data_IF_809388165826
#
_entry.id   IF_809388165826
#
_cell.length_a   1.000
_cell.length_b   1.000
_cell.length_c   1.000
_cell.angle_alpha   90.00
_cell.angle_beta   90.00
_cell.angle_gamma   90.00
#
_symmetry.space_group_name_H-M   'P 1'
#
loop_
_entity.id
_entity.type
_entity.pdbx_description
1 polymer ?
#
# COMPACT_ATOMS: atom_id res chain seq x y z
N UNK A 1 -15.83 -23.27 -2.17
CA UNK A 1 -15.35 -24.39 -0.80
C UNK A 1 -15.41 -23.78 0.14
N UNK A 2 -16.30 -24.30 1.28
CA UNK A 2 -17.29 -23.18 2.16
C UNK A 2 -15.45 -22.47 3.00
N UNK A 3 -15.82 -20.98 3.22
CA UNK A 3 -15.04 -20.04 3.91
C UNK A 3 -14.84 -20.55 5.26
N UNK A 4 -15.64 -21.16 5.84
CA UNK A 4 -15.97 -21.53 7.52
C UNK A 4 -15.13 -22.26 7.53
N UNK A 5 -14.92 -23.88 6.42
CA UNK A 5 -14.17 -24.88 6.72
C UNK A 5 -12.44 -24.64 6.31
N UNK A 6 -12.12 -23.49 5.58
CA UNK A 6 -10.86 -23.57 5.55
C UNK A 6 -10.71 -22.19 6.66
N UNK A 7 -11.00 -21.71 7.11
CA UNK A 7 -10.80 -20.63 8.67
C UNK A 7 -10.73 -21.72 9.75
N UNK A 8 -11.66 -22.72 9.76
CA UNK A 8 -11.26 -24.23 10.67
C UNK A 8 -10.26 -24.60 10.56
N UNK A 9 -9.58 -25.35 9.51
CA UNK A 9 -8.60 -25.76 9.27
C UNK A 9 -7.27 -24.68 9.17
N UNK A 10 -7.17 -23.35 8.80
CA UNK A 10 -6.02 -22.57 9.58
C UNK A 10 -5.84 -22.79 11.29
N UNK A 11 -7.21 -23.05 12.10
CA UNK A 11 -7.32 -22.41 12.86
C UNK A 11 -6.83 -24.16 13.79
N UNK A 12 -7.00 -24.85 13.18
CA UNK A 12 -6.77 -26.59 13.26
C UNK A 12 -5.12 -26.62 13.82
N UNK A 13 -4.28 -26.15 12.31
CA UNK A 13 -3.03 -25.96 11.97
C UNK A 13 -2.23 -25.29 12.76
N UNK A 14 -2.74 -23.95 13.54
CA UNK A 14 -2.52 -22.84 14.45
C UNK A 14 -2.16 -23.86 15.64
N UNK A 15 -2.85 -24.76 16.05
CA UNK A 15 -3.41 -25.49 17.05
C UNK A 15 -2.44 -26.42 17.61
N UNK A 16 -2.34 -27.00 16.38
CA UNK A 16 -0.96 -28.20 16.11
C UNK A 16 0.44 -28.22 16.51
N UNK A 17 0.50 -26.49 15.88
CA UNK A 17 1.64 -26.05 15.87
C UNK A 17 1.61 -25.18 17.05
N UNK A 18 0.80 -25.04 18.19
CA UNK A 18 0.58 -24.33 19.61
C UNK A 18 1.55 -26.00 20.36
N UNK A 19 0.79 -27.16 20.52
CA UNK A 19 1.01 -28.08 21.09
C UNK A 19 2.62 -28.65 20.56
N UNK A 20 3.19 -28.57 19.60
CA UNK A 20 4.64 -28.53 19.42
C UNK A 20 5.80 -27.49 20.34
N UNK A 21 4.99 -26.48 20.03
CA UNK A 21 6.13 -24.90 20.59
C UNK A 21 6.61 -25.08 22.18
N UNK A 22 5.72 -26.16 22.83
CA UNK A 22 5.89 -26.06 24.29
C UNK A 22 6.97 -26.80 24.84
N UNK A 23 7.64 -27.41 23.96
CA UNK A 23 9.10 -28.43 24.27
C UNK A 23 10.46 -27.90 23.50
N UNK A 24 10.25 -26.45 23.23
CA UNK A 24 11.60 -25.51 22.65
C UNK A 24 12.53 -25.62 24.48
N UNK A 25 13.42 -26.03 24.67
CA UNK A 25 14.40 -25.93 25.63
C UNK A 25 14.73 -24.79 25.98
N UNK A 26 14.70 -23.54 26.68
CA UNK A 26 15.81 -22.05 26.92
C UNK A 26 17.20 -22.50 27.03
N UNK A 27 17.78 -23.28 26.70
CA UNK A 27 18.74 -23.81 26.94
C UNK A 27 19.76 -22.41 26.00
N UNK A 28 20.14 -22.08 27.06
CA UNK A 28 21.49 -21.17 26.47
C UNK A 28 22.56 -21.47 25.82
N UNK A 29 22.89 -21.80 25.03
CA UNK A 29 24.18 -22.20 24.55
C UNK A 29 25.04 -21.24 24.94
N UNK A 30 26.43 -21.68 24.99
CA UNK A 30 27.80 -21.25 25.63
C UNK A 30 28.45 -20.20 24.49
N UNK A 31 27.49 -19.55 23.46
CA UNK A 31 27.78 -18.79 22.21
C UNK A 31 27.08 -17.61 23.36
N UNK A 32 25.60 -17.59 23.55
CA UNK A 32 24.82 -16.76 24.51
C UNK A 32 25.05 -16.47 25.78
N UNK A 33 25.54 -17.45 26.53
CA UNK A 33 27.05 -16.89 28.11
C UNK A 33 27.89 -16.41 27.79
N UNK A 34 28.39 -16.29 26.68
CA UNK A 34 30.02 -15.40 26.47
C UNK A 34 29.22 -13.81 26.08
N UNK A 35 28.10 -14.28 25.08
CA UNK A 35 27.66 -12.35 24.58
C UNK A 35 27.23 -11.61 25.67
N UNK A 36 26.13 -12.41 26.76
CA UNK A 36 26.04 -11.73 27.91
C UNK A 36 26.54 -11.71 28.80
N UNK A 37 28.02 -11.81 28.73
CA UNK A 37 29.02 -11.43 29.84
C UNK A 37 28.98 -10.26 30.11
N UNK A 38 29.02 -9.58 28.70
CA UNK A 38 29.62 -8.45 28.22
C UNK A 38 28.71 -7.50 28.17
N UNK A 39 29.17 -6.32 28.38
CA UNK A 39 28.00 -5.11 28.32
C UNK A 39 27.58 -4.78 27.09
N UNK A 40 26.08 -4.35 27.46
CA UNK A 40 25.58 -3.87 25.54
C UNK A 40 26.31 -3.37 25.46
N UNK A 41 26.73 -3.40 23.96
CA UNK A 41 27.81 -2.99 22.77
C UNK A 41 27.10 -1.56 22.27
N UNK A 42 25.54 -1.52 21.71
CA UNK A 42 25.07 -0.41 20.95
C UNK A 42 23.94 0.52 21.74
N UNK A 43 23.96 1.82 20.93
CA UNK A 43 23.71 2.92 21.87
C UNK A 43 21.73 2.83 21.39
N UNK A 44 21.50 1.77 20.82
CA UNK A 44 20.14 1.56 20.31
C UNK A 44 19.84 0.50 21.21
N UNK A 45 18.57 -0.35 20.98
CA UNK A 45 17.44 1.03 22.16
C UNK A 45 17.74 1.33 23.19
N UNK A 46 17.06 2.49 23.15
CA UNK A 46 17.26 2.85 24.57
C UNK A 46 16.51 1.94 25.54
N UNK A 47 17.19 1.37 27.05
CA UNK A 47 16.98 0.81 27.89
C UNK A 47 17.84 -1.01 27.21
N UNK A 48 18.09 -0.91 25.99
CA UNK A 48 18.54 -1.92 25.85
C UNK A 48 19.62 -3.36 26.21
N UNK A 49 20.34 -2.47 27.32
CA UNK A 49 21.16 -2.94 28.78
C UNK A 49 20.71 -3.08 29.93
N UNK A 50 19.36 -3.11 30.12
CA UNK A 50 18.14 -3.27 31.13
C UNK A 50 17.91 -4.81 30.59
N UNK A 51 17.71 -5.08 29.31
CA UNK A 51 16.99 -6.00 28.77
C UNK A 51 18.29 -7.04 28.09
N UNK A 52 19.47 -6.91 28.00
CA UNK A 52 20.75 -7.82 28.17
C UNK A 52 21.09 -8.24 28.97
N UNK A 53 20.59 -7.22 30.34
CA UNK A 53 20.88 -7.90 31.60
C UNK A 53 19.96 -9.34 31.91
N UNK A 54 18.86 -8.59 31.73
CA UNK A 54 17.78 -9.53 31.58
C UNK A 54 18.36 -11.29 30.74
N UNK A 55 19.00 -11.16 30.39
CA UNK A 55 19.13 -12.10 29.11
C UNK A 55 18.70 -12.63 28.18
N UNK A 56 17.72 -10.90 27.95
CA UNK A 56 16.95 -11.48 26.30
C UNK A 56 17.59 -10.59 25.17
N UNK A 57 18.17 -11.46 24.62
CA UNK A 57 18.94 -10.86 22.75
C UNK A 57 17.77 -10.42 22.55
N UNK A 58 17.84 -9.02 21.67
CA UNK A 58 17.76 -7.73 21.05
C UNK A 58 17.97 -8.56 19.91
N UNK A 59 17.55 -7.93 18.43
CA UNK A 59 17.81 -7.89 16.99
C UNK A 59 19.02 -6.56 16.96
N UNK A 60 19.46 -6.63 16.05
CA UNK A 60 20.46 -5.19 15.80
C UNK A 60 19.50 -4.33 15.69
N UNK A 61 20.12 -3.48 15.92
CA UNK A 61 19.26 -2.22 16.63
C UNK A 61 18.17 -1.25 15.31
N UNK A 62 19.07 -1.55 13.85
CA UNK A 62 19.23 -0.50 13.05
C UNK A 62 19.15 -1.70 11.61
N UNK A 63 18.03 -1.58 10.52
CA UNK A 63 18.23 -1.80 9.67
C UNK A 63 17.83 -1.65 8.27
N UNK A 64 18.43 -1.96 7.50
CA UNK A 64 17.89 -1.62 5.68
C UNK A 64 17.43 -2.69 5.12
N UNK A 65 16.12 -2.86 4.62
CA UNK A 65 14.92 -3.57 4.02
C UNK A 65 14.67 -2.61 2.86
N UNK A 66 14.88 -4.27 1.29
CA UNK A 66 14.55 -4.03 0.53
C UNK A 66 13.19 -4.57 0.54
N UNK A 67 12.02 -4.15 -0.27
CA UNK A 67 11.08 -4.65 -0.42
C UNK A 67 10.50 -4.59 -1.99
N UNK A 68 10.33 -5.63 -2.72
CA UNK A 68 9.18 -6.12 -3.66
C UNK A 68 8.17 -6.26 -3.83
N UNK A 69 6.87 -5.76 -4.36
CA UNK A 69 5.87 -6.05 -3.99
C UNK A 69 5.01 -5.99 -5.27
N UNK A 70 4.06 -7.09 -5.25
CA UNK A 70 3.01 -6.68 -6.67
C UNK A 70 1.86 -7.20 -6.48
N UNK A 71 0.56 -6.91 -6.42
CA UNK A 71 -0.86 -6.98 -5.99
C UNK A 71 -1.73 -6.20 -6.92
N UNK A 72 -3.01 -6.32 -6.72
CA UNK A 72 -4.13 -6.42 -7.46
C UNK A 72 -5.12 -5.08 -6.07
N UNK A 73 -5.56 -3.96 -6.37
CA UNK A 73 -6.50 -3.74 -5.69
C UNK A 73 -7.77 -3.35 -6.17
N UNK A 74 -8.72 -3.85 -5.82
CA UNK A 74 -10.12 -3.63 -6.99
C UNK A 74 -10.44 -1.95 -5.81
N UNK A 75 -10.93 -1.20 -6.64
CA UNK A 75 -11.29 0.40 -6.00
C UNK A 75 -13.06 0.79 -6.02
N UNK A 76 -13.27 1.68 -5.27
CA UNK A 76 -14.57 2.47 -6.20
C UNK A 76 -14.24 3.67 -6.24
N UNK A 77 -15.11 4.92 -6.87
CA UNK A 77 -14.95 5.96 -6.94
C UNK A 77 -16.26 6.53 -6.86
N UNK A 78 -15.97 8.08 -6.20
CA UNK A 78 -17.50 8.25 -6.06
C UNK A 78 -16.74 10.07 -6.42
N UNK A 79 -18.12 10.54 -6.15
CA UNK A 79 -18.24 12.07 -6.19
C UNK A 79 -17.33 12.31 -7.53
N UNK A 80 -17.08 12.41 -8.33
CA UNK A 80 -17.00 12.71 -9.84
C UNK A 80 -17.24 13.62 -10.55
N UNK A 81 -15.90 14.66 -10.83
CA UNK A 81 -16.22 16.11 -11.56
C UNK A 81 -15.37 16.31 -12.61
N UNK A 82 -15.84 16.53 -13.20
CA UNK A 82 -15.08 17.23 -15.07
C UNK A 82 -15.22 18.49 -15.44
N UNK A 83 -14.03 19.08 -15.82
CA UNK A 83 -13.81 20.29 -16.49
C UNK A 83 -13.25 20.46 -17.51
N UNK A 84 -13.61 21.20 -18.38
CA UNK A 84 -12.59 21.46 -19.64
C UNK A 84 -11.85 22.79 -19.68
N UNK A 85 -10.86 22.66 -20.29
CA UNK A 85 -9.75 24.39 -20.16
C UNK A 85 -9.25 23.91 -21.02
N UNK A 86 -8.32 25.01 -21.34
CA UNK A 86 -7.11 25.47 -22.20
C UNK A 86 -6.20 25.83 -21.71
N UNK A 87 -5.12 25.42 -21.77
CA UNK A 87 -3.81 25.84 -21.11
C UNK A 87 -3.49 27.45 -21.32
N UNK A 88 -4.03 28.00 -22.46
CA UNK A 88 -3.80 29.29 -22.80
C UNK A 88 -4.98 30.20 -21.89
N UNK A 89 -5.93 29.67 -21.46
CA UNK A 89 -6.67 30.66 -20.16
C UNK A 89 -6.41 30.20 -18.76
N UNK A 90 -6.07 31.83 -18.47
CA UNK A 90 -5.57 31.54 -16.75
C UNK A 90 -6.69 31.33 -16.07
N UNK A 91 -7.97 30.99 -16.29
CA UNK A 91 -8.91 30.80 -15.32
C UNK A 91 -8.95 29.22 -15.30
N UNK A 92 -9.45 28.30 -14.08
CA UNK A 92 -9.45 27.00 -14.12
C UNK A 92 -10.85 27.19 -14.53
N UNK A 93 -11.06 25.49 -15.22
CA UNK A 93 -12.23 25.38 -16.10
C UNK A 93 -12.97 25.23 -14.95
N UNK A 94 -14.45 25.27 -14.60
CA UNK A 94 -15.87 25.25 -14.76
C UNK A 94 -16.02 23.54 -14.59
N UNK A 95 -15.93 22.90 -12.40
CA UNK A 95 -16.06 21.59 -12.52
C UNK A 95 -17.82 21.13 -12.71
N UNK A 96 -17.59 20.19 -13.23
CA UNK A 96 -19.19 19.63 -13.67
C UNK A 96 -19.20 18.42 -12.78
N UNK A 97 -20.24 18.41 -11.42
CA UNK A 97 -20.60 17.19 -11.01
C UNK A 97 -21.20 16.10 -12.05
N UNK A 98 -20.87 15.14 -12.42
CA UNK A 98 -21.18 13.94 -13.18
C UNK A 98 -21.45 12.72 -12.28
N UNK A 99 -21.55 12.92 -11.06
CA UNK A 99 -21.84 11.43 -10.38
C UNK A 99 -23.11 10.81 -10.32
N UNK A 100 -24.05 11.89 -11.07
CA UNK A 100 -25.40 10.83 -10.85
C UNK A 100 -25.68 10.18 -12.34
N UNK A 101 -24.80 10.83 -13.33
CA UNK A 101 -25.10 9.87 -14.38
C UNK A 101 -23.71 9.14 -14.96
N UNK A 102 -22.51 8.81 -13.85
CA UNK A 102 -21.42 7.96 -14.24
C UNK A 102 -22.30 6.90 -13.49
N UNK A 103 -21.46 5.57 -14.16
CA UNK A 103 -21.50 4.44 -12.91
C UNK A 103 -20.39 3.73 -13.55
N UNK A 104 -19.77 3.37 -12.39
CA UNK A 104 -18.57 2.29 -13.02
C UNK A 104 -18.88 1.10 -12.15
N UNK A 105 -18.64 0.20 -13.33
CA UNK A 105 -18.09 -1.34 -13.10
C UNK A 105 -17.02 -1.50 -12.00
N UNK A 106 -16.16 -2.59 -12.64
CA UNK A 106 -15.05 -2.66 -12.27
C UNK A 106 -13.74 -1.60 -12.40
N UNK A 107 -13.66 -1.19 -10.68
CA UNK A 107 -12.12 -0.41 -11.08
C UNK A 107 -10.80 -1.74 -10.41
N UNK A 108 -10.25 -1.74 -11.65
CA UNK A 108 -9.07 -2.30 -10.38
C UNK A 108 -7.48 -1.59 -11.14
N UNK A 109 -7.02 -1.71 -9.50
CA UNK A 109 -5.28 -1.21 -10.08
C UNK A 109 -4.03 -2.12 -9.65
N UNK A 110 -3.43 -2.97 -10.60
CA UNK A 110 -2.70 -3.49 -10.68
C UNK A 110 -1.21 -3.07 -10.68
N UNK A 111 -0.48 -3.18 -9.16
CA UNK A 111 0.62 -2.42 -8.72
C UNK A 111 1.85 -3.41 -8.85
N UNK A 112 3.25 -2.67 -9.15
CA UNK A 112 4.34 -3.85 -9.09
C UNK A 112 5.30 -2.73 -8.75
N UNK A 113 5.64 -2.34 -7.28
CA UNK A 113 6.34 -1.59 -6.80
C UNK A 113 7.60 -2.33 -6.07
N UNK A 114 8.83 -1.44 -6.19
CA UNK A 114 10.06 -1.53 -5.18
C UNK A 114 10.11 -0.41 -4.36
N UNK A 115 10.38 -0.70 -3.10
CA UNK A 115 11.27 0.07 -2.30
C UNK A 115 12.20 -0.20 -1.10
N UNK A 116 12.72 0.43 -0.55
CA UNK A 116 13.89 0.25 0.71
C UNK A 116 13.54 1.16 1.92
N UNK A 117 13.10 0.74 3.02
CA UNK A 117 12.70 1.25 4.31
C UNK A 117 14.06 0.56 5.11
N UNK A 118 14.31 1.89 5.93
CA UNK A 118 15.61 2.43 7.02
C UNK A 118 14.74 1.95 8.34
N UNK A 119 15.34 1.73 8.87
CA UNK A 119 14.44 1.26 10.78
C UNK A 119 15.31 1.67 11.95
N UNK A 120 15.10 1.35 12.59
CA UNK A 120 15.28 1.78 13.90
C UNK A 120 15.01 1.52 15.37
N UNK A 121 15.26 0.38 15.97
CA UNK A 121 14.59 0.35 17.74
C UNK A 121 14.58 1.48 18.51
N UNK A 122 14.34 2.10 18.56
CA UNK A 122 14.15 2.65 19.86
C UNK A 122 14.10 2.68 21.19
N UNK A 123 12.98 1.76 21.69
CA UNK A 123 12.93 0.90 22.39
C UNK A 123 12.97 -0.91 21.88
N UNK A 124 13.28 -1.45 23.04
CA UNK A 124 13.28 -2.54 22.85
C UNK A 124 11.89 -3.34 22.25
N UNK A 125 10.73 -2.66 22.12
CA UNK A 125 9.44 -3.24 21.32
C UNK A 125 9.02 -2.10 20.99
N UNK A 126 9.91 -0.97 20.45
CA UNK A 126 9.37 0.23 19.48
C UNK A 126 10.48 0.24 18.32
N UNK A 127 9.70 0.35 16.76
CA UNK A 127 10.65 0.77 16.01
C UNK A 127 10.04 1.83 15.28
N UNK A 128 11.00 2.27 14.86
CA UNK A 128 10.32 3.11 13.73
C UNK A 128 11.28 3.43 12.44
N UNK A 129 10.77 3.71 11.54
CA UNK A 129 10.79 3.62 10.06
C UNK A 129 10.74 4.66 9.16
N UNK A 130 11.73 4.79 7.88
CA UNK A 130 11.32 5.66 6.93
C UNK A 130 10.99 4.85 5.54
N UNK A 131 10.43 5.19 4.49
CA UNK A 131 10.05 4.51 3.38
C UNK A 131 10.43 5.47 1.99
N UNK A 132 11.27 4.62 1.41
CA UNK A 132 11.58 5.47 0.05
C UNK A 132 11.28 4.46 -1.32
N UNK A 133 10.69 5.03 -2.42
CA UNK A 133 10.26 3.61 -3.35
C UNK A 133 9.76 4.13 -5.02
N UNK A 134 9.38 3.10 -5.28
CA UNK A 134 8.79 3.64 -7.09
C UNK A 134 7.80 2.71 -7.08
N UNK A 135 6.79 3.00 -7.46
CA UNK A 135 5.90 2.57 -8.67
C UNK A 135 6.57 2.25 -9.99
N UNK A 136 6.52 0.93 -10.63
CA UNK A 136 7.41 0.92 -11.44
C UNK A 136 6.41 1.10 -12.40
N UNK A 137 5.00 -0.25 -12.59
CA UNK A 137 3.69 -0.06 -13.19
C UNK A 137 2.65 0.38 -12.41
N UNK A 138 2.09 0.49 -12.35
CA UNK A 138 0.28 0.47 -11.76
C UNK A 138 -0.43 0.65 -13.11
N UNK A 139 -1.30 -0.88 -13.57
CA UNK A 139 -2.42 -0.81 -14.47
C UNK A 139 -3.17 -0.72 -13.65
N UNK A 140 -4.37 0.66 -14.95
CA UNK A 140 -5.53 0.87 -13.69
C UNK A 140 -6.54 0.88 -14.57
N UNK A 141 -7.44 -0.23 -14.47
CA UNK A 141 -8.28 -0.53 -15.86
C UNK A 141 -9.63 0.19 -15.13
N UNK A 142 -10.73 0.98 -15.70
CA UNK A 142 -11.41 1.41 -14.92
C UNK A 142 -12.42 1.11 -16.25
N UNK A 143 -13.52 0.52 -16.32
CA UNK A 143 -15.12 0.03 -16.73
C UNK A 143 -16.14 0.99 -16.33
N UNK A 144 -16.39 2.09 -17.12
CA UNK A 144 -17.58 2.74 -17.17
C UNK A 144 -19.08 2.00 -17.43
N UNK A 145 -20.10 1.83 -17.19
CA UNK A 145 -21.43 1.37 -17.57
C UNK A 145 -21.87 2.70 -18.11
N UNK A 146 -22.04 4.01 -17.50
CA UNK A 146 -23.36 4.74 -17.76
C UNK A 146 -22.02 6.08 -17.73
N UNK A 147 -22.73 7.15 -18.75
CA UNK A 147 -23.70 7.07 -19.39
C UNK A 147 -23.41 6.27 -21.11
N UNK A 148 -22.70 5.91 -21.25
CA UNK A 148 -22.22 4.40 -22.41
C UNK A 148 -20.91 3.89 -21.88
N UNK A 149 -20.90 2.73 -22.10
CA UNK A 149 -19.88 1.38 -21.64
C UNK A 149 -18.38 1.86 -22.76
N UNK A 150 -17.21 2.30 -21.56
CA UNK A 150 -16.34 2.67 -22.03
C UNK A 150 -15.49 2.19 -21.18
N UNK A 151 -14.42 1.37 -21.69
CA UNK A 151 -12.99 0.79 -20.90
C UNK A 151 -11.74 1.99 -21.19
N UNK A 152 -10.91 2.02 -19.93
CA UNK A 152 -10.07 2.85 -20.06
C UNK A 152 -8.95 2.12 -19.11
N UNK A 153 -7.91 2.10 -19.93
CA UNK A 153 -6.87 1.25 -19.27
C UNK A 153 -5.37 2.08 -19.53
N UNK A 154 -5.15 2.41 -18.05
CA UNK A 154 -4.04 3.49 -18.11
C UNK A 154 -2.66 3.27 -17.23
N UNK A 155 -1.85 3.22 -17.56
CA UNK A 155 -0.36 2.76 -17.14
C UNK A 155 0.16 4.00 -16.08
N UNK A 156 0.41 3.64 -15.41
CA UNK A 156 1.11 5.19 -14.34
C UNK A 156 2.09 5.18 -13.19
N UNK A 157 3.02 5.06 -13.39
CA UNK A 157 4.30 5.46 -12.67
C UNK A 157 4.53 6.59 -11.32
N UNK A 158 5.10 5.97 -10.33
CA UNK A 158 5.36 6.72 -9.79
C UNK A 158 6.39 6.69 -8.83
N UNK A 159 6.62 7.86 -7.40
CA UNK A 159 7.83 7.78 -6.46
C UNK A 159 6.98 7.86 -5.22
N UNK A 160 7.20 7.07 -3.91
CA UNK A 160 7.12 7.47 -2.79
C UNK A 160 7.86 7.01 -1.47
N UNK A 161 7.08 8.29 -0.72
CA UNK A 161 7.86 8.74 0.30
C UNK A 161 7.25 7.86 1.24
N UNK A 162 7.09 7.24 2.73
CA UNK A 162 6.71 7.25 3.77
C UNK A 162 7.57 7.31 5.38
N UNK A 163 6.94 6.94 6.28
CA UNK A 163 7.29 6.88 7.36
C UNK A 163 5.77 5.87 8.36
N UNK A 164 6.55 5.39 9.27
CA UNK A 164 6.06 4.16 9.95
C UNK A 164 6.69 4.13 11.37
N UNK A 165 5.39 2.99 12.16
CA UNK A 165 6.02 2.80 13.45
C UNK A 165 6.01 1.36 13.57
N UNK A 166 6.51 0.80 14.15
CA UNK A 166 5.93 -1.05 14.72
C UNK A 166 6.26 -0.90 16.12
N UNK A 167 5.23 -1.43 16.43
CA UNK A 167 5.80 -2.53 17.81
C UNK A 167 6.00 -4.30 17.79
N UNK A 168 6.71 -4.55 18.74
CA UNK A 168 6.42 -6.41 18.32
C UNK A 168 7.07 -6.71 19.68
N UNK A 169 7.02 -7.61 20.40
CA UNK A 169 7.01 -8.37 21.41
C UNK A 169 6.82 -9.78 21.26
N UNK A 170 7.48 -10.94 22.16
CA UNK A 170 7.11 -12.16 21.95
C UNK A 170 6.60 -12.21 23.75
N UNK A 171 5.80 -13.86 23.41
CA UNK A 171 5.85 -13.98 24.44
C UNK A 171 5.66 -15.75 24.62
N UNK A 172 6.71 -15.85 25.18
CA UNK A 172 6.67 -17.56 24.88
C UNK A 172 7.16 -17.90 23.49
N UNK A 173 6.88 -19.05 22.48
CA UNK A 173 7.67 -19.10 21.19
C UNK A 173 6.54 -18.30 20.40
N UNK A 174 5.57 -17.54 20.99
CA UNK A 174 4.73 -16.69 20.09
C UNK A 174 5.20 -15.23 19.80
N UNK A 175 4.92 -14.99 18.96
CA UNK A 175 5.64 -13.35 18.72
C UNK A 175 4.03 -12.60 18.07
N UNK A 176 4.18 -11.33 18.56
CA UNK A 176 3.31 -10.16 17.79
C UNK A 176 3.75 -8.80 17.57
N UNK A 177 3.05 -8.46 16.86
CA UNK A 177 3.44 -6.90 16.12
C UNK A 177 2.50 -6.30 15.73
N UNK A 178 2.42 -5.35 15.85
CA UNK A 178 1.52 -4.53 15.64
C UNK A 178 2.31 -3.07 14.82
N UNK A 179 1.74 -2.88 13.61
CA UNK A 179 2.43 -1.37 12.34
C UNK A 179 1.26 -0.51 12.43
N UNK A 180 1.80 0.63 11.75
CA UNK A 180 1.41 1.48 11.10
C UNK A 180 2.20 2.09 10.35
N UNK A 181 1.56 2.78 9.13
CA UNK A 181 2.65 3.49 7.97
C UNK A 181 1.63 4.56 7.35
N UNK A 182 2.64 5.61 6.96
CA UNK A 182 1.56 6.56 6.04
C UNK A 182 2.72 6.39 4.90
N UNK A 183 2.18 6.73 3.46
CA UNK A 183 2.79 7.03 2.41
C UNK A 183 1.87 8.04 1.77
N UNK A 184 3.57 9.19 0.78
CA UNK A 184 2.82 9.88 0.30
C UNK A 184 3.14 9.65 -1.33
N UNK A 185 2.81 9.24 -2.30
CA UNK A 185 2.82 8.76 -3.22
C UNK A 185 2.58 10.02 -4.90
N UNK A 186 3.61 10.21 -4.99
CA UNK A 186 3.78 11.55 -6.40
C UNK A 186 3.51 10.93 -7.63
N UNK A 187 2.93 11.11 -8.36
CA UNK A 187 2.66 10.72 -9.73
C UNK A 187 2.46 12.42 -10.53
N UNK A 188 2.70 12.36 -11.60
CA UNK A 188 2.95 14.08 -12.51
C UNK A 188 1.90 14.33 -13.16
N UNK A 189 0.65 13.20 -12.86
CA UNK A 189 -0.81 13.59 -13.05
C UNK A 189 -1.73 14.01 -12.27
N UNK A 190 -1.10 13.99 -10.98
CA UNK A 190 -1.93 14.48 -9.75
C UNK A 190 -1.79 15.59 -9.26
N UNK A 191 -2.31 16.34 -9.06
CA UNK A 191 -1.96 17.80 -8.17
C UNK A 191 -1.36 17.84 -7.32
N UNK A 192 -1.83 16.70 -6.32
CA UNK A 192 -1.51 16.49 -4.82
C UNK A 192 -0.57 15.07 -4.94
N UNK A 193 -0.06 14.68 -3.66
CA UNK A 193 0.19 12.97 -3.92
C UNK A 193 -0.66 12.45 -3.15
N UNK A 194 -0.85 11.46 -3.76
CA UNK A 194 -1.76 10.27 -3.19
C UNK A 194 -2.12 9.45 -1.62
N UNK A 195 -2.20 10.17 -0.51
CA UNK A 195 -1.86 9.54 0.48
C UNK A 195 -2.73 8.29 1.33
N UNK A 196 -1.51 7.79 1.51
CA UNK A 196 -1.94 6.16 1.96
C UNK A 196 -2.03 5.57 3.41
N UNK A 197 -2.54 5.31 4.27
CA UNK A 197 -2.66 4.99 5.62
C UNK A 197 -2.78 3.25 6.10
N UNK A 198 -1.44 2.12 6.11
CA UNK A 198 -1.74 1.17 6.23
C UNK A 198 -1.67 1.04 7.43
N UNK A 199 -2.11 -0.12 7.71
CA UNK A 199 -1.86 -0.82 9.42
C UNK A 199 -1.72 -2.17 9.38
N UNK A 200 -1.10 -3.06 10.46
CA UNK A 200 -0.80 -4.37 10.60
C UNK A 200 -0.68 -5.33 11.58
N UNK A 201 -1.40 -5.75 11.76
CA UNK A 201 -1.04 -6.92 12.86
C UNK A 201 -1.19 -8.02 12.65
N UNK A 202 0.08 -8.53 12.97
CA UNK A 202 0.60 -10.01 12.73
C UNK A 202 1.25 -10.81 14.56
N UNK A 203 1.01 -11.92 13.92
CA UNK A 203 0.50 -12.95 15.16
C UNK A 203 1.17 -14.79 14.84
N UNK A 204 2.04 -15.30 15.58
CA UNK A 204 2.32 -16.55 14.80
C UNK A 204 3.30 -17.13 15.52
N UNK A 205 4.27 -18.31 15.50
CA UNK A 205 5.01 -19.24 16.29
C UNK A 205 6.64 -18.58 15.81
N UNK A 206 7.57 -18.88 16.55
CA UNK A 206 8.73 -18.69 16.36
C UNK A 206 9.53 -19.85 16.36
N UNK A 207 10.23 -20.67 15.10
CA UNK A 207 10.92 -22.12 15.34
C UNK A 207 12.24 -21.68 15.65
N UNK A 208 13.24 -21.94 16.58
CA UNK A 208 14.60 -21.80 16.69
C UNK A 208 15.15 -23.11 16.45
N UNK A 209 16.78 -22.91 15.51
CA UNK A 209 17.17 -24.01 14.86
C UNK A 209 18.14 -24.77 16.67
N UNK A 210 17.92 -25.78 17.00
CA UNK A 210 18.89 -26.30 18.02
C UNK A 210 20.28 -25.99 17.89
N UNK A 211 20.98 -26.69 16.37
CA UNK A 211 22.55 -26.07 15.83
C UNK A 211 22.54 -25.31 15.72
N UNK A 212 21.92 -23.98 15.39
CA UNK A 212 21.74 -22.96 15.20
C UNK A 212 21.19 -21.89 15.70
N UNK A 213 21.28 -21.73 16.86
CA UNK A 213 20.22 -20.74 17.73
C UNK A 213 20.35 -18.90 17.11
N UNK A 214 21.41 -18.78 16.14
CA UNK A 214 20.95 -18.03 15.55
C UNK A 214 20.40 -17.32 14.32
N UNK A 215 20.14 -18.90 13.79
CA UNK A 215 18.77 -19.09 13.04
C UNK A 215 17.19 -19.36 13.67
N UNK A 216 16.26 -19.22 12.78
CA UNK A 216 15.24 -19.01 13.16
C UNK A 216 13.87 -18.53 11.91
N UNK A 217 13.11 -19.45 11.93
CA UNK A 217 11.58 -19.42 11.27
C UNK A 217 10.54 -18.80 11.96
N UNK A 218 9.74 -18.09 11.17
CA UNK A 218 8.90 -17.17 12.20
C UNK A 218 7.56 -17.32 10.93
N UNK A 219 6.45 -17.96 11.51
CA UNK A 219 5.57 -17.79 10.56
C UNK A 219 4.66 -16.71 11.17
N UNK A 220 3.63 -16.34 10.29
CA UNK A 220 2.54 -15.66 10.97
C UNK A 220 1.63 -15.73 10.28
N UNK A 221 0.07 -15.06 11.30
CA UNK A 221 -0.94 -14.61 10.36
C UNK A 221 -1.54 -13.07 10.85
N UNK A 222 -2.16 -12.65 10.24
CA UNK A 222 -2.56 -11.34 10.48
C UNK A 222 -3.65 -10.49 9.66
N UNK A 223 -3.86 -9.44 9.97
CA UNK A 223 -4.79 -8.74 9.41
C UNK A 223 -3.90 -7.39 8.90
N UNK A 224 -4.65 -6.97 7.94
CA UNK A 224 -4.04 -5.55 7.37
C UNK A 224 -5.25 -4.65 6.47
N UNK A 225 -5.12 -3.35 7.39
CA UNK A 225 -5.84 -2.43 6.99
C UNK A 225 -5.72 -1.29 6.20
N UNK A 226 -6.03 -0.65 4.71
CA UNK A 226 -5.25 0.03 3.95
C UNK A 226 -6.72 1.33 4.12
N UNK A 227 -6.40 2.52 3.66
CA UNK A 227 -6.99 3.39 3.64
C UNK A 227 -6.14 4.45 3.10
N UNK A 228 -7.03 4.62 1.82
CA UNK A 228 -6.51 6.00 0.91
C UNK A 228 -7.36 7.47 1.40
N UNK A 229 -6.86 8.34 1.57
CA UNK A 229 -7.21 9.65 2.39
C UNK A 229 -7.09 10.54 1.13
N UNK A 230 -8.49 10.93 1.28
CA UNK A 230 -8.26 12.07 0.18
C UNK A 230 -9.10 12.46 -1.20
N UNK A 231 -9.49 13.26 -1.85
CA UNK A 231 -9.81 13.42 -3.02
C UNK A 231 -8.61 13.16 -3.93
N UNK A 232 -8.80 12.86 -5.36
CA UNK A 232 -7.95 13.27 -6.65
C UNK A 232 -8.23 13.69 -7.28
N UNK A 233 -7.40 15.09 -7.30
CA UNK A 233 -7.24 15.97 -8.61
C UNK A 233 -6.11 15.77 -9.85
N UNK A 234 -6.46 16.00 -10.56
CA UNK A 234 -5.60 15.89 -11.91
C UNK A 234 -6.43 16.29 -13.37
N UNK A 235 -5.34 16.37 -13.95
CA UNK A 235 -5.36 17.06 -15.14
C UNK A 235 -4.58 16.54 -16.05
N UNK A 236 -5.53 15.71 -17.70
CA UNK A 236 -4.90 15.11 -18.85
C UNK A 236 -5.11 15.98 -20.09
N UNK A 237 -4.26 16.45 -20.57
CA UNK A 237 -4.47 16.85 -21.85
C UNK A 237 -4.81 16.01 -22.64
N UNK A 238 -5.59 17.34 -23.57
CA UNK A 238 -6.52 16.10 -25.30
C UNK A 238 -5.71 15.40 -25.63
N UNK A 239 -4.66 15.70 -26.33
CA UNK A 239 -4.19 15.08 -26.86
C UNK A 239 -3.91 13.49 -26.37
N UNK A 240 -3.09 13.59 -25.03
CA UNK A 240 -2.55 11.93 -24.48
C UNK A 240 -3.93 11.15 -24.46
N UNK A 241 -5.65 11.54 -24.38
CA UNK A 241 -6.46 11.18 -24.55
C UNK A 241 -6.74 9.90 -25.74
N UNK A 242 -6.28 9.84 -26.75
CA UNK A 242 -6.16 9.01 -27.65
C UNK A 242 -5.35 9.68 -29.05
N UNK A 243 -4.75 8.65 -29.77
CA UNK A 243 -3.71 8.69 -30.90
C UNK A 243 -4.40 9.65 -31.65
N UNK A 244 -5.75 9.88 -32.46
CA UNK A 244 -6.50 10.80 -33.07
C UNK A 244 -7.73 11.33 -32.49
N UNK A 245 -6.85 12.12 -31.58
CA UNK A 245 -8.03 13.35 -30.64
C UNK A 245 -9.17 13.33 -31.42
N UNK A 246 -8.98 14.31 -32.10
CA UNK A 246 -10.00 15.05 -32.86
C UNK A 246 -11.07 14.24 -33.12
N UNK A 247 -11.16 13.08 -33.81
CA UNK A 247 -11.89 11.78 -34.10
C UNK A 247 -13.04 10.96 -33.04
N UNK A 248 -11.95 10.71 -31.78
CA UNK A 248 -12.27 10.34 -30.77
C UNK A 248 -13.00 11.41 -29.80
N UNK A 249 -13.12 12.39 -29.84
CA UNK A 249 -13.69 13.82 -28.94
C UNK A 249 -15.38 13.22 -29.95
N UNK A 250 -15.21 13.98 -30.99
CA UNK A 250 -16.56 13.49 -32.16
C UNK A 250 -17.43 12.36 -31.84
N UNK A 251 -16.43 11.03 -31.50
CA UNK A 251 -17.58 9.75 -31.36
C UNK A 251 -17.38 9.88 -29.97
N UNK A 252 -17.26 10.46 -29.25
CA UNK A 252 -17.67 11.25 -27.42
C UNK A 252 -18.90 11.60 -27.53
N UNK A 253 -18.48 12.93 -28.03
CA UNK A 253 -20.20 13.70 -28.45
C UNK A 253 -21.44 12.93 -29.31
N UNK A 254 -21.05 11.87 -29.87
CA UNK A 254 -22.48 11.38 -31.12
C UNK A 254 -22.53 10.30 -29.71
N UNK A 255 -21.85 9.56 -28.65
CA UNK A 255 -21.92 9.04 -28.17
C UNK A 255 -23.01 9.56 -26.44
N UNK A 256 -22.47 10.57 -26.11
CA UNK A 256 -23.06 11.45 -25.37
C UNK A 256 -24.81 11.82 -25.65
N UNK A 257 -24.80 12.42 -27.07
CA UNK A 257 -25.74 12.38 -27.97
C UNK A 257 -27.01 11.43 -27.72
N UNK A 258 -26.44 10.31 -28.77
CA UNK A 258 -27.16 9.14 -28.35
C UNK A 258 -27.64 8.77 -26.57
N UNK A 259 -27.14 8.91 -26.15
CA UNK A 259 -27.29 8.36 -24.06
C UNK A 259 -28.43 9.88 -23.93
N UNK A 260 -28.33 10.34 -23.92
CA UNK A 260 -29.07 11.74 -23.82
C UNK A 260 -30.48 11.30 -24.85
N UNK A 261 -30.77 11.44 -25.44
CA UNK A 261 -32.03 11.22 -26.46
C UNK A 261 -32.08 9.93 -26.44
N UNK A 262 -31.42 8.55 -25.84
CA UNK A 262 -32.44 7.26 -25.36
C UNK A 262 -33.09 7.62 -23.74
N UNK A 263 -33.29 8.91 -23.05
CA UNK A 263 -33.41 9.17 -21.74
C UNK A 263 -35.16 9.32 -21.84
N UNK A 264 -35.75 8.63 -20.73
CA UNK A 264 -37.21 9.39 -20.50
C UNK A 264 -37.61 10.61 -20.73
N UNK A 265 -38.18 11.69 -21.34
CA UNK A 265 -38.92 13.02 -20.79
C UNK A 265 -38.33 13.31 -19.82
N UNK A 266 -38.70 12.87 -18.40
CA UNK A 266 -38.03 13.26 -17.28
C UNK A 266 -36.62 13.02 -16.91
N UNK A 267 -36.09 12.25 -17.45
CA UNK A 267 -34.54 11.96 -17.17
C UNK A 267 -33.62 13.32 -18.30
N UNK A 268 -34.59 13.12 -19.35
CA UNK A 268 -33.57 14.71 -19.87
C UNK A 268 -34.13 15.46 -19.12
N UNK A 269 -35.10 16.11 -19.17
CA UNK A 269 -35.17 17.29 -17.85
C UNK A 269 -34.21 16.87 -16.63
N UNK A 270 -33.98 16.37 -15.98
CA UNK A 270 -33.36 16.05 -14.74
C UNK A 270 -32.13 16.31 -15.32
N UNK A 271 -31.47 16.06 -16.41
CA UNK A 271 -29.60 15.90 -16.97
C UNK A 271 -29.32 16.60 -17.49
N UNK A 272 -30.71 17.84 -17.92
CA UNK A 272 -30.00 18.72 -19.59
C UNK A 272 -28.88 19.51 -19.12
N UNK A 273 -29.10 20.17 -17.49
CA UNK A 273 -28.03 20.85 -17.53
C UNK A 273 -26.75 20.28 -17.38
N UNK A 274 -26.67 19.18 -16.87
CA UNK A 274 -24.79 18.27 -17.09
C UNK A 274 -24.35 17.89 -18.57
N UNK A 275 -25.51 17.66 -19.23
CA UNK A 275 -25.66 17.26 -20.59
C UNK A 275 -25.23 18.22 -21.20
N UNK A 276 -25.88 19.52 -21.15
CA UNK A 276 -25.50 20.67 -22.11
C UNK A 276 -23.76 20.71 -21.79
N UNK A 277 -23.24 21.20 -20.51
CA UNK A 277 -22.43 21.38 -20.10
C UNK A 277 -21.24 20.79 -20.58
N UNK A 278 -21.57 19.84 -20.92
CA UNK A 278 -20.53 18.19 -21.20
C UNK A 278 -20.22 18.47 -22.74
N UNK A 279 -21.50 18.71 -23.48
CA UNK A 279 -21.51 19.42 -24.86
C UNK A 279 -20.53 20.08 -25.54
N UNK A 280 -20.56 21.26 -24.72
CA UNK A 280 -19.84 22.34 -24.70
C UNK A 280 -18.47 22.19 -24.57
N UNK A 281 -18.55 21.42 -23.65
CA UNK A 281 -17.10 21.57 -23.26
C UNK A 281 -16.25 20.96 -24.07
N UNK A 282 -16.91 19.06 -24.11
CA UNK A 282 -16.30 18.06 -25.30
C UNK A 282 -15.59 19.25 -26.89
N UNK A 283 -17.26 19.78 -27.13
CA UNK A 283 -17.32 20.78 -27.96
C UNK A 283 -15.93 21.88 -28.65
N UNK A 284 -16.00 22.80 -27.06
CA UNK A 284 -14.59 23.72 -27.18
C UNK A 284 -13.27 22.59 -27.33
N UNK A 285 -13.33 21.46 -26.73
CA UNK A 285 -11.83 20.51 -26.22
C UNK A 285 -11.78 20.12 -28.11
N UNK A 286 -12.42 20.08 -28.56
CA UNK A 286 -12.60 19.20 -30.01
C UNK A 286 -11.99 20.38 -30.72
N UNK A 287 -12.42 21.62 -31.01
CA UNK A 287 -11.99 23.12 -31.49
C UNK A 287 -10.33 23.03 -31.44
N UNK A 288 -10.08 23.33 -30.08
CA UNK A 288 -9.00 23.34 -29.42
C UNK A 288 -7.79 22.19 -28.88
N UNK A 289 -7.97 20.91 -29.51
CA UNK A 289 -7.22 19.90 -29.20
C UNK A 289 -6.00 20.04 -28.63
N UNK A 290 -5.20 21.25 -29.31
CA UNK A 290 -3.76 21.22 -29.28
C UNK A 290 -3.55 21.80 -27.76
N UNK A 291 -4.43 22.95 -27.29
CA UNK A 291 -4.13 23.60 -26.11
C UNK A 291 -5.20 23.16 -24.73
N UNK A 292 -5.95 22.24 -25.58
CA UNK A 292 -6.90 21.79 -24.60
C UNK A 292 -6.37 20.65 -23.34
N UNK A 293 -7.53 20.62 -22.56
CA UNK A 293 -7.17 19.61 -21.25
C UNK A 293 -8.56 19.39 -20.76
N UNK A 294 -8.56 18.29 -20.07
CA UNK A 294 -9.85 17.89 -19.23
C UNK A 294 -9.13 17.62 -17.68
N UNK A 295 -9.93 18.30 -17.01
CA UNK A 295 -9.51 18.35 -15.34
C UNK A 295 -10.41 17.89 -14.79
N UNK A 296 -9.80 16.79 -14.32
CA UNK A 296 -10.81 15.83 -13.26
C UNK A 296 -10.88 15.45 -11.72
N UNK A 297 -11.62 15.68 -10.98
CA UNK A 297 -11.46 15.20 -9.56
C UNK A 297 -12.20 14.04 -9.24
N UNK A 298 -12.23 13.23 -8.19
CA UNK A 298 -12.65 11.97 -7.39
C UNK A 298 -12.36 11.50 -6.29
N UNK A 299 -12.91 11.07 -5.23
CA UNK A 299 -13.25 10.37 -4.32
C UNK A 299 -12.39 8.93 -4.48
N UNK A 300 -11.55 8.44 -4.44
CA UNK A 300 -10.91 7.06 -4.07
C UNK A 300 -11.04 6.13 -2.42
N UNK A 301 -11.61 5.66 -2.69
CA UNK A 301 -12.19 4.93 -1.71
C UNK A 301 -12.04 2.91 -1.80
N UNK A 302 -11.53 2.60 -1.21
CA UNK A 302 -11.45 0.90 -0.98
C UNK A 302 -12.95 0.41 -0.14
N UNK A 303 -13.75 -0.98 -0.49
CA UNK A 303 -14.43 -0.71 0.00
C UNK A 303 -14.57 -2.09 0.85
N UNK A 304 -13.47 -3.05 0.77
CA UNK A 304 -12.99 -3.78 1.86
C UNK A 304 -11.59 -3.18 2.54
N UNK A 305 -11.47 -2.35 3.37
CA UNK A 305 -10.02 -1.98 3.81
C UNK A 305 -9.67 -2.67 4.45
N UNK A 306 -10.29 -4.09 4.85
CA UNK A 306 -9.68 -5.43 5.87
C UNK A 306 -9.01 -6.37 4.86
N UNK A 307 -7.41 -7.12 5.10
CA UNK A 307 -7.21 -8.05 4.34
C UNK A 307 -6.56 -8.86 5.47
N UNK A 308 -7.04 -10.65 5.20
CA UNK A 308 -5.83 -11.31 5.76
C UNK A 308 -4.59 -11.43 5.04
N UNK A 309 -3.50 -11.91 5.67
CA UNK A 309 -2.58 -11.86 5.68
C UNK A 309 -1.65 -13.42 6.28
N UNK A 310 -1.04 -13.77 5.34
CA UNK A 310 -0.24 -14.92 6.01
C UNK A 310 1.52 -15.13 5.35
N UNK A 311 2.48 -15.34 6.39
CA UNK A 311 3.60 -14.81 5.51
C UNK A 311 4.52 -15.71 6.61
N UNK A 312 6.04 -15.59 5.81
CA UNK A 312 6.97 -16.43 7.11
C UNK A 312 8.09 -15.28 6.52
N UNK A 313 9.17 -15.50 7.84
CA UNK A 313 10.34 -14.85 8.26
C UNK A 313 11.49 -16.02 8.36
N UNK A 314 12.90 -15.77 7.85
CA UNK A 314 13.31 -16.45 7.69
C UNK A 314 15.12 -15.76 8.29
N UNK A 315 15.49 -16.11 9.53
CA UNK A 315 16.51 -15.27 9.89
C UNK A 315 17.37 -16.40 9.66
N UNK A 316 18.52 -15.64 8.65
CA UNK A 316 19.27 -16.85 8.69
C UNK A 316 20.83 -16.78 9.76
N UNK A 317 20.88 -15.49 10.02
CA UNK A 317 21.90 -14.95 11.29
C UNK A 317 21.28 -13.67 11.91
N UNK A 318 21.99 -13.47 12.61
CA UNK A 318 21.21 -11.45 12.87
C UNK A 318 21.37 -10.76 12.53
N UNK A 319 21.78 -10.78 11.27
CA UNK A 319 22.49 -9.62 10.43
C UNK A 319 21.26 -9.59 9.34
N UNK A 320 21.14 -10.96 8.59
CA UNK A 320 20.34 -11.03 7.03
C UNK A 320 18.83 -11.89 7.30
N UNK A 321 17.92 -11.62 7.09
CA UNK A 321 17.03 -11.99 7.16
C UNK A 321 16.13 -12.15 5.67
N UNK A 322 15.57 -13.07 5.45
CA UNK A 322 14.02 -13.25 4.08
C UNK A 322 12.63 -12.76 4.73
N UNK A 323 12.24 -12.11 4.09
CA UNK A 323 10.49 -12.48 4.42
C UNK A 323 9.96 -12.37 3.11
N UNK A 324 8.78 -13.40 3.46
CA UNK A 324 7.68 -13.29 2.27
C UNK A 324 6.25 -13.24 2.97
N UNK A 325 5.47 -12.63 2.26
CA UNK A 325 3.85 -12.31 2.95
C UNK A 325 3.26 -12.66 1.96
N UNK A 326 1.90 -13.07 1.48
CA UNK A 326 1.19 -13.23 1.02
C UNK A 326 -0.70 -12.61 1.33
N UNK A 327 -1.11 -11.60 0.86
CA UNK A 327 -2.25 -10.79 1.38
C UNK A 327 -3.59 -11.48 0.35
N UNK A 328 -5.06 -11.61 1.17
CA UNK A 328 -5.67 -11.90 0.74
C UNK A 328 -6.95 -11.44 1.48
N UNK A 329 -8.65 -12.25 0.52
CA UNK A 329 -9.85 -12.31 1.07
C UNK A 329 -9.86 -10.37 2.03
N UNK A 330 -10.38 -9.64 1.02
CA UNK A 330 -10.80 -8.55 0.72
C UNK A 330 -10.64 -8.00 -0.11
N UNK A 331 -10.46 -6.58 -0.89
CA UNK A 331 -10.44 -5.92 -2.38
C UNK A 331 -8.99 -5.81 -2.51
N UNK A 332 -8.10 -6.77 -1.66
CA UNK A 332 -6.34 -6.55 -2.36
C UNK A 332 -6.65 -7.83 -1.96
N UNK A 333 -5.57 -8.54 -3.16
CA UNK A 333 -4.97 -9.62 -3.41
C UNK A 333 -3.41 -9.24 -3.47
N UNK A 334 -2.13 -9.47 -3.25
CA UNK A 334 -0.37 -8.95 -2.61
C UNK A 334 0.18 -10.13 -2.61
N UNK A 335 1.61 -10.28 -3.27
CA UNK A 335 2.50 -10.96 -2.56
C UNK A 335 3.80 -9.74 -2.54
N UNK A 336 4.64 -9.81 -1.11
CA UNK A 336 5.64 -9.42 -0.35
C UNK A 336 7.14 -10.28 -0.58
N UNK A 337 8.18 -9.22 -0.91
CA UNK A 337 9.22 -10.49 -0.80
C UNK A 337 10.02 -9.21 -0.28
N UNK A 338 10.81 -9.38 0.87
CA UNK A 338 12.04 -8.22 1.81
C UNK A 338 13.24 -9.34 1.84
N UNK A 339 14.43 -8.13 1.20
CA UNK A 339 15.72 -8.78 2.19
C UNK A 339 15.97 -7.53 3.32
N UNK A 340 16.30 -8.27 4.04
CA UNK A 340 16.62 -7.33 5.36
C UNK A 340 18.14 -7.24 6.21
N UNK A 341 19.06 -5.97 6.12
CA UNK A 341 20.12 -6.25 6.76
C UNK A 341 20.37 -5.83 7.97
N UNK A 342 20.44 -6.36 8.86
CA UNK A 342 20.45 -5.23 10.17
C UNK A 342 21.97 -5.13 10.34
N UNK A 343 21.98 -4.18 11.82
CA UNK A 343 23.41 -3.84 11.99
C UNK A 343 22.82 -2.78 13.41
N UNK A 344 24.33 -2.52 14.32
CA UNK A 344 24.10 -1.83 15.08
C UNK A 344 25.13 -0.41 15.15
N UNK A 345 25.33 0.41 15.70
CA UNK A 345 26.31 1.82 16.05
C UNK A 345 26.66 1.39 17.53
N UNK A 346 28.13 1.00 17.28
CA UNK A 346 28.44 0.91 19.09
C UNK A 346 28.50 1.83 19.57
N UNK A 347 28.64 2.40 20.78
CA UNK A 347 28.42 3.48 21.81
C UNK A 347 29.64 3.70 22.40
N UNK A 348 30.32 2.71 22.68
CA UNK A 348 31.38 3.43 23.57
C UNK A 348 32.43 3.93 22.94
N UNK A 349 32.83 4.79 21.79
CA UNK A 349 33.77 5.56 20.74
C UNK A 349 33.19 6.74 21.19
N UNK A 350 32.12 7.09 21.43
CA UNK A 350 31.71 8.73 20.84
C UNK A 350 31.44 9.58 21.97
N UNK A 351 31.51 8.71 23.57
CA UNK A 351 31.66 9.83 24.90
C UNK A 351 33.02 9.68 25.67
N UNK A 352 34.05 9.04 25.18
CA UNK A 352 35.42 8.82 25.82
C UNK A 352 36.23 9.52 25.56
N UNK A 353 35.95 10.30 24.70
CA UNK A 353 36.89 11.66 24.85
C UNK A 353 36.46 12.64 25.27
N UNK A 354 37.13 12.41 26.93
CA UNK A 354 37.26 13.95 27.87
C UNK A 354 38.11 13.14 28.49
#
# INVERSE_FOLDING_TARGET
MNSKKTLFLLAAILIISFAQAQNIPTAFSKRDSAFFSKTYPYILPILGDKVHHAKIRLPYPMGVMFNALVGRQDLSLSDMALGFGRYSDPAPPNMIDVSDIIAFDDITAQTSTFNMRIDAWLLPFLNVYGIVGQTKKADISVNLLKPFPLEVNTEVSGTYVGYGVMTAGAVGPLFISLDVNRTYNYNPRLDDPAKVLIGGLRTGPVFRFKNNPDMNITLWTGAMYSHFNGETDGTIAALELAPNAPDNIENKLNDLHTWYNGLTPLEQILYKNIYEKLDNGLTELKEGVEDGYIRYSFNKQINDPWNMLVGAQWQINYRWQLRAEAQFLGDRTAGLFSLNYRFGIHGKNWFSKK
#
